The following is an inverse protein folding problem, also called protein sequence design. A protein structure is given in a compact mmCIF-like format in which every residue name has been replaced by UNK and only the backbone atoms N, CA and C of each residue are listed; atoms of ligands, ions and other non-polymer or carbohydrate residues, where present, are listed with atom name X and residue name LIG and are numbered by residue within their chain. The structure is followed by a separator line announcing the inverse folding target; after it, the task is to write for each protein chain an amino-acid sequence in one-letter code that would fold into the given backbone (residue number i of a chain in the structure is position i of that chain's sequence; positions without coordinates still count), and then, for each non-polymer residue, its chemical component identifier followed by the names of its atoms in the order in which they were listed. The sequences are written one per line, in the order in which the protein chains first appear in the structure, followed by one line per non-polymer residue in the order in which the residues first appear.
data_IF_320606517517
#
_entry.id   IF_320606517517
#
_cell.length_a   1.000
_cell.length_b   1.000
_cell.length_c   1.000
_cell.angle_alpha   90.00
_cell.angle_beta   90.00
_cell.angle_gamma   90.00
#
_symmetry.space_group_name_H-M   'P 1'
#
loop_
_entity.id
_entity.type
_entity.pdbx_description
1 polymer ?
#
# COMPACT_ATOMS: atom_id res chain seq x y z
N UNK A 1 -34.92 4.36 12.80
CA UNK A 1 -33.70 4.20 11.84
C UNK A 1 -33.23 5.83 12.43
N UNK A 2 -31.88 5.93 12.41
CA UNK A 2 -30.92 7.27 13.09
C UNK A 2 -31.25 8.06 11.01
N UNK A 3 -31.38 8.95 11.39
CA UNK A 3 -31.51 9.74 9.76
C UNK A 3 -30.07 10.37 9.64
N UNK A 4 -29.43 9.57 9.87
CA UNK A 4 -28.02 9.90 9.91
C UNK A 4 -27.55 9.92 8.25
N UNK A 5 -27.09 10.93 7.69
CA UNK A 5 -27.03 10.95 5.89
C UNK A 5 -25.77 10.88 5.73
N UNK A 6 -25.21 11.80 4.84
CA UNK A 6 -24.18 11.94 4.45
C UNK A 6 -23.07 11.84 5.69
N UNK A 7 -23.11 12.44 7.03
CA UNK A 7 -22.64 12.32 8.46
C UNK A 7 -22.18 10.97 8.78
N UNK A 8 -23.51 10.08 8.88
CA UNK A 8 -23.71 9.05 8.90
C UNK A 8 -22.40 8.07 8.59
N UNK A 9 -22.73 7.97 7.42
CA UNK A 9 -21.48 7.26 6.12
C UNK A 9 -20.17 7.85 6.76
N UNK A 10 -19.99 9.10 6.77
CA UNK A 10 -18.46 9.89 7.15
C UNK A 10 -18.06 8.91 8.47
N UNK A 11 -18.80 8.57 9.60
CA UNK A 11 -18.98 8.25 10.50
C UNK A 11 -18.30 6.43 10.91
N UNK A 12 -19.05 5.89 9.96
CA UNK A 12 -19.02 4.89 9.59
C UNK A 12 -17.21 4.43 8.88
N UNK A 13 -17.16 5.36 7.88
CA UNK A 13 -16.04 5.16 7.09
C UNK A 13 -14.75 6.03 8.45
N UNK A 14 -14.96 7.01 8.79
CA UNK A 14 -13.99 7.10 9.93
C UNK A 14 -13.70 6.33 10.85
N UNK A 15 -14.29 5.35 11.50
CA UNK A 15 -14.14 4.27 12.17
C UNK A 15 -13.78 2.92 11.68
N UNK A 16 -13.60 2.38 10.45
CA UNK A 16 -13.34 1.42 9.98
C UNK A 16 -12.22 1.55 9.23
N UNK A 17 -11.67 2.76 8.65
CA UNK A 17 -10.65 3.26 8.15
C UNK A 17 -9.00 3.77 9.10
N UNK A 18 -9.78 4.13 10.56
CA UNK A 18 -8.90 4.56 11.56
C UNK A 18 -6.91 3.57 11.06
N UNK A 19 -7.44 2.69 11.74
CA UNK A 19 -5.99 1.66 11.70
C UNK A 19 -5.45 1.59 10.21
N UNK A 20 -5.64 1.83 9.06
CA UNK A 20 -5.34 2.05 7.75
C UNK A 20 -4.84 3.29 7.70
N UNK A 21 -5.04 4.47 7.92
CA UNK A 21 -5.11 6.02 7.75
C UNK A 21 -3.47 5.84 8.54
N UNK A 22 -3.61 5.14 10.04
CA UNK A 22 -2.28 5.78 10.75
C UNK A 22 -0.88 4.39 10.22
N UNK A 23 -1.29 3.28 10.14
CA UNK A 23 -0.53 2.36 8.98
C UNK A 23 -0.31 3.17 7.74
N UNK A 24 -0.81 3.06 6.78
CA UNK A 24 -0.48 3.53 5.73
C UNK A 24 0.49 4.42 5.18
N UNK A 25 0.76 5.80 5.96
CA UNK A 25 2.04 6.42 5.81
C UNK A 25 3.07 6.04 6.28
N UNK A 26 3.55 4.85 6.85
CA UNK A 26 4.81 4.01 6.98
C UNK A 26 4.77 2.80 6.16
N UNK A 27 4.10 2.55 5.53
CA UNK A 27 4.13 1.29 4.16
C UNK A 27 4.50 2.32 3.11
N UNK A 28 5.57 0.94 2.14
CA UNK A 28 6.28 1.54 0.78
C UNK A 28 5.31 0.77 -0.13
N UNK A 29 6.00 1.37 -1.05
CA UNK A 29 5.21 1.13 -2.74
C UNK A 29 3.56 0.46 -2.20
N UNK A 30 2.78 1.25 -1.70
CA UNK A 30 1.47 0.71 -1.50
C UNK A 30 0.86 1.45 -2.70
N UNK A 31 -0.14 0.99 -3.77
CA UNK A 31 -0.73 1.11 -4.62
C UNK A 31 -2.25 1.75 -4.63
N UNK A 32 -2.60 0.73 -3.42
CA UNK A 32 -4.25 0.55 -3.76
C UNK A 32 -4.76 -0.10 -2.46
N UNK A 33 -5.66 0.32 -1.92
CA UNK A 33 -6.09 -0.37 -0.65
C UNK A 33 -7.59 -1.08 -1.29
N UNK A 34 -8.10 -2.25 -1.24
CA UNK A 34 -9.44 -2.34 -0.95
C UNK A 34 -10.44 -2.49 0.27
N UNK A 35 -11.40 -2.36 0.16
CA UNK A 35 -12.42 -2.51 1.26
C UNK A 35 -13.65 -3.11 0.71
N UNK A 36 -14.08 -4.66 1.81
CA UNK A 36 -15.06 -5.46 0.79
C UNK A 36 -16.22 -4.45 1.86
N UNK A 37 -17.50 -5.85 1.78
CA UNK A 37 -18.46 -5.26 3.06
C UNK A 37 -17.51 -6.37 4.09
N UNK A 38 -17.24 -7.52 3.78
CA UNK A 38 -16.66 -7.99 5.19
C UNK A 38 -15.75 -6.91 6.16
N UNK A 39 -14.78 -5.81 5.23
CA UNK A 39 -14.44 -5.21 6.23
C UNK A 39 -15.23 -3.92 6.71
N UNK A 40 -16.07 -3.89 6.11
CA UNK A 40 -17.20 -2.47 6.62
C UNK A 40 -17.51 -3.33 7.82
N UNK A 41 -18.04 -4.67 8.07
CA UNK A 41 -18.55 -5.88 9.16
C UNK A 41 -17.82 -5.78 10.06
N UNK A 42 -16.20 -5.53 9.90
CA UNK A 42 -15.44 -5.29 10.94
C UNK A 42 -14.48 -7.27 10.96
N UNK A 43 -15.11 -8.37 9.92
CA UNK A 43 -14.52 -9.81 9.83
C UNK A 43 -13.26 -9.58 9.45
N UNK A 44 -12.91 -8.72 8.71
CA UNK A 44 -11.41 -8.76 7.70
C UNK A 44 -10.64 -7.63 7.99
N UNK A 45 -9.35 -7.62 7.68
CA UNK A 45 -8.81 -6.55 7.61
C UNK A 45 -8.76 -6.14 6.02
N UNK A 46 -8.80 -4.61 5.58
CA UNK A 46 -8.77 -4.36 4.22
C UNK A 46 -6.98 -5.15 3.56
N UNK A 47 -7.11 -5.16 2.13
CA UNK A 47 -6.26 -6.04 1.15
C UNK A 47 -5.23 -4.54 0.68
N UNK A 48 -3.91 -4.86 0.88
CA UNK A 48 -3.14 -4.00 0.46
C UNK A 48 -2.47 -4.72 -0.96
N UNK A 49 -2.56 -3.90 -1.89
CA UNK A 49 -1.59 -3.87 -3.08
C UNK A 49 -0.87 -3.40 -3.44
N UNK A 50 0.20 -3.73 -3.50
CA UNK A 50 1.70 -3.20 -3.42
C UNK A 50 2.34 -3.33 -4.95
N UNK A 51 2.99 -2.18 -5.65
CA UNK A 51 3.78 -2.01 -6.67
C UNK A 51 5.07 -2.44 -6.36
N UNK A 52 5.29 -2.51 -7.97
CA UNK A 52 7.01 -2.37 -8.01
C UNK A 52 7.85 -1.67 -6.86
N UNK A 53 8.83 -1.80 -6.66
CA UNK A 53 9.76 -1.30 -5.72
C UNK A 53 10.81 -0.68 -6.61
N UNK A 54 11.02 0.23 -6.62
CA UNK A 54 11.55 1.39 -7.79
C UNK A 54 12.95 1.21 -6.96
N UNK A 55 13.20 1.03 -5.42
CA UNK A 55 14.95 0.54 -5.24
C UNK A 55 15.83 -0.73 -6.06
N UNK A 56 14.50 -1.83 -6.23
CA UNK A 56 15.18 -2.89 -6.86
C UNK A 56 15.55 -2.93 -8.53
N UNK A 57 14.53 -1.47 -8.87
CA UNK A 57 15.18 -1.30 -10.19
C UNK A 57 16.40 -0.52 -10.56
N UNK A 58 16.56 0.11 -9.49
CA UNK A 58 17.66 0.99 -9.76
C UNK A 58 19.28 0.13 -9.97
N UNK A 59 19.03 -1.11 -8.82
CA UNK A 59 20.59 -2.19 -8.88
C UNK A 59 20.50 -3.24 -9.85
N UNK A 60 19.76 -2.91 -11.00
CA UNK A 60 20.05 -4.04 -11.91
C UNK A 60 20.91 -3.52 -13.00
N UNK A 61 20.88 -1.91 -13.35
CA UNK A 61 21.97 -1.70 -14.33
C UNK A 61 23.36 -0.84 -14.09
N UNK A 62 23.59 -1.80 -12.93
CA UNK A 62 25.46 -1.31 -12.85
C UNK A 62 25.80 -2.55 -13.83
N UNK A 63 26.69 -1.78 -15.19
CA UNK A 63 26.98 -2.58 -15.73
C UNK A 63 28.81 -3.69 -14.98
N UNK A 64 28.44 -4.53 -14.71
CA UNK A 64 29.74 -4.89 -14.66
C UNK A 64 30.77 -4.70 -15.53
N UNK A 65 31.71 -3.58 -15.07
CA UNK A 65 32.65 -3.33 -15.78
C UNK A 65 33.58 -4.32 -15.89
N UNK A 66 33.92 -4.81 -17.29
CA UNK A 66 34.58 -5.92 -17.47
C UNK A 66 36.24 -5.95 -16.43
N UNK A 67 36.26 -6.33 -15.15
CA UNK A 67 38.06 -6.85 -14.92
C UNK A 67 38.53 -7.52 -16.06
N UNK A 68 38.79 -6.84 -17.04
CA UNK A 68 39.82 -7.42 -18.06
C UNK A 68 41.21 -6.99 -18.27
N UNK A 69 41.63 -7.10 -17.43
CA UNK A 69 43.42 -6.85 -17.59
C UNK A 69 43.61 -8.20 -18.26
N UNK A 70 44.62 -7.75 -19.30
CA UNK A 70 45.65 -8.60 -19.93
C UNK A 70 46.12 -8.04 -21.50
N UNK A 71 47.40 -7.60 -21.75
CA UNK A 71 48.45 -7.92 -22.04
C UNK A 71 48.73 -8.29 -23.29
N UNK A 72 48.85 -7.33 -23.86
CA UNK A 72 50.21 -7.20 -24.73
C UNK A 72 50.32 -5.92 -25.53
#
# INVERSE_FOLDING_TARGET
QRKTGARGLRTILETVLLDTMYELPSMRNVTKIVIDETVIEGQTKPYVVYGPDESRLASVDEPRRASGSNHH
#
